data_IF_490256090707
#
_entry.id   IF_490256090707
#
_cell.length_a   1.000
_cell.length_b   1.000
_cell.length_c   1.000
_cell.angle_alpha   90.00
_cell.angle_beta   90.00
_cell.angle_gamma   90.00
#
_symmetry.space_group_name_H-M   'P 1'
#
loop_
_entity.id
_entity.type
_entity.pdbx_description
1 polymer ?
#
# COMPACT_ATOMS: atom_id res chain seq x y z
N UNK A 1 -19.15 -43.99 -7.02
CA UNK A 1 -17.16 -43.73 -6.62
C UNK A 1 -17.68 -41.81 -7.10
N UNK A 2 -17.82 -40.94 -6.57
CA UNK A 2 -17.73 -40.03 -6.64
C UNK A 2 -16.66 -39.12 -5.85
N UNK A 3 -15.92 -38.37 -7.06
CA UNK A 3 -15.17 -37.71 -7.19
C UNK A 3 -15.33 -36.39 -6.45
N UNK A 4 -15.84 -35.84 -5.30
CA UNK A 4 -15.94 -34.74 -5.14
C UNK A 4 -14.37 -33.63 -5.45
N UNK A 5 -14.76 -32.60 -6.24
CA UNK A 5 -13.14 -31.75 -6.22
C UNK A 5 -13.91 -31.07 -5.01
N UNK A 6 -12.51 -30.84 -4.32
CA UNK A 6 -13.02 -29.80 -3.16
C UNK A 6 -12.24 -28.41 -3.84
N UNK A 7 -13.66 -28.00 -4.36
CA UNK A 7 -13.12 -26.45 -5.14
C UNK A 7 -12.92 -25.71 -3.71
N UNK A 8 -11.55 -25.38 -3.62
CA UNK A 8 -11.09 -24.55 -2.62
C UNK A 8 -11.66 -22.97 -2.08
N UNK A 9 -12.51 -23.27 -1.48
CA UNK A 9 -13.31 -22.03 -1.04
C UNK A 9 -12.25 -21.55 -0.22
N UNK A 10 -11.59 -20.53 -0.63
CA UNK A 10 -11.21 -19.46 0.41
C UNK A 10 -12.21 -19.19 1.68
N UNK A 11 -11.29 -20.03 3.13
CA UNK A 11 -12.01 -19.87 4.28
C UNK A 11 -11.39 -18.26 4.49
N UNK A 12 -12.85 -17.40 4.48
CA UNK A 12 -12.35 -15.68 4.73
C UNK A 12 -12.10 -16.17 6.22
N UNK A 13 -11.65 -14.93 7.01
CA UNK A 13 -11.49 -14.70 8.51
C UNK A 13 -11.85 -15.13 9.23
N UNK A 14 -11.32 -16.42 10.29
CA UNK A 14 -12.69 -17.02 11.60
C UNK A 14 -12.64 -16.14 12.40
N UNK A 15 -12.30 -14.88 12.44
CA UNK A 15 -11.83 -13.77 13.78
C UNK A 15 -11.91 -12.63 12.99
N UNK A 16 -12.37 -11.70 13.84
CA UNK A 16 -11.89 -10.08 13.74
C UNK A 16 -10.93 -10.05 13.85
N UNK A 17 -9.77 -10.67 14.73
CA UNK A 17 -8.59 -11.38 15.07
C UNK A 17 -7.39 -11.36 14.04
N UNK A 18 -7.91 -12.17 13.40
CA UNK A 18 -7.47 -11.95 11.64
C UNK A 18 -7.15 -11.31 10.65
N UNK A 19 -8.03 -10.03 10.85
CA UNK A 19 -8.15 -8.73 9.60
C UNK A 19 -7.21 -7.88 10.30
N UNK A 20 -6.71 -7.22 9.24
CA UNK A 20 -5.58 -6.07 8.89
C UNK A 20 -6.07 -5.38 7.95
N UNK A 21 -6.11 -4.06 8.20
CA UNK A 21 -6.55 -2.91 6.97
C UNK A 21 -5.12 -2.29 7.47
N UNK A 22 -4.52 -1.88 5.89
CA UNK A 22 -3.10 -1.68 5.44
C UNK A 22 -3.69 -0.85 4.62
N UNK A 23 -3.57 0.61 4.68
CA UNK A 23 -3.98 1.88 3.95
C UNK A 23 -2.17 2.13 3.37
N UNK A 24 -2.41 2.43 2.29
CA UNK A 24 -1.24 2.65 1.22
C UNK A 24 -1.30 4.49 0.82
N UNK A 25 0.06 5.00 1.51
CA UNK A 25 -0.04 6.64 1.00
C UNK A 25 0.93 6.83 0.51
N UNK A 26 1.02 8.10 0.17
CA UNK A 26 2.03 8.40 -0.57
C UNK A 26 1.93 9.35 -1.99
N UNK A 27 3.22 10.49 -2.26
CA UNK A 27 2.97 11.18 -3.51
C UNK A 27 1.94 10.76 -5.07
N UNK A 28 1.39 11.02 -5.60
CA UNK A 28 1.06 11.01 -6.78
C UNK A 28 2.67 10.51 -7.73
N UNK A 29 2.36 9.52 -8.40
CA UNK A 29 3.19 8.87 -9.00
C UNK A 29 4.02 8.31 -8.53
N UNK A 30 4.22 8.31 -6.79
CA UNK A 30 5.25 7.09 -6.20
C UNK A 30 4.63 6.04 -6.22
N UNK A 31 4.06 4.98 -6.92
CA UNK A 31 3.93 3.45 -7.61
C UNK A 31 2.85 2.76 -6.46
N UNK A 32 2.58 3.74 -6.31
CA UNK A 32 1.21 2.75 -5.03
C UNK A 32 0.04 1.99 -5.32
N UNK A 33 -0.30 2.35 -6.53
CA UNK A 33 -1.92 1.54 -7.16
C UNK A 33 -1.15 0.45 -8.04
N UNK A 34 0.32 0.78 -8.70
CA UNK A 34 1.18 -0.61 -9.07
C UNK A 34 1.48 -1.97 -7.96
N UNK A 35 2.10 -1.00 -6.61
CA UNK A 35 2.15 -1.83 -5.73
C UNK A 35 1.34 -2.64 -4.97
N UNK A 36 -0.29 -1.87 -5.21
CA UNK A 36 -1.04 -2.52 -5.29
C UNK A 36 -1.94 -3.20 -5.45
N UNK A 37 -1.74 -3.15 -6.82
CA UNK A 37 -1.62 -3.66 -8.01
C UNK A 37 -1.43 -5.21 -7.98
N UNK A 38 0.35 -5.43 -7.75
CA UNK A 38 0.97 -6.22 -7.75
C UNK A 38 1.01 -7.42 -6.85
N UNK A 39 0.54 -6.81 -4.80
CA UNK A 39 0.04 -7.60 -4.08
C UNK A 39 -0.82 -8.46 -4.60
N UNK A 40 -1.95 -7.81 -4.43
CA UNK A 40 -2.74 -8.74 -4.80
C UNK A 40 -3.05 -9.63 -6.18
N UNK A 41 -2.43 -9.30 -7.23
CA UNK A 41 -2.08 -10.32 -8.22
C UNK A 41 -0.80 -11.85 -8.02
N UNK A 42 -0.15 -11.39 -6.83
CA UNK A 42 1.07 -12.08 -6.37
C UNK A 42 0.14 -13.32 -5.31
N UNK A 43 -1.03 -12.87 -4.86
CA UNK A 43 -1.85 -13.78 -3.58
C UNK A 43 -3.15 -14.40 -4.53
N UNK A 44 -3.25 -13.99 -5.69
CA UNK A 44 -4.85 -14.27 -6.44
C UNK A 44 -3.73 -15.15 -7.63
N UNK A 45 -3.81 -16.39 -7.54
CA UNK A 45 -4.08 -17.06 -8.91
C UNK A 45 -4.66 -16.89 -10.21
N UNK A 46 -4.07 -16.28 -11.55
CA UNK A 46 -4.97 -15.93 -12.15
C UNK A 46 -5.54 -14.84 -12.60
N UNK A 47 -5.25 -14.23 -11.38
CA UNK A 47 -5.29 -12.33 -11.37
C UNK A 47 -4.53 -11.59 -12.74
N UNK A 48 -4.38 -11.31 -13.80
CA UNK A 48 -3.83 -10.60 -14.62
C UNK A 48 -4.01 -8.90 -14.27
N UNK A 49 -3.57 -8.11 -14.43
CA UNK A 49 -3.14 -6.66 -14.14
C UNK A 49 -3.22 -6.29 -15.77
N UNK A 50 -4.18 -5.66 -16.23
CA UNK A 50 -3.92 -5.15 -18.08
C UNK A 50 -3.64 -3.85 -17.66
N UNK A 51 -3.02 -3.06 -18.02
CA UNK A 51 -2.22 -1.95 -18.35
C UNK A 51 -1.63 -1.69 -16.83
N UNK A 52 -0.84 -0.24 -17.43
CA UNK A 52 -0.42 0.93 -16.59
C UNK A 52 -1.79 1.33 -15.33
N UNK A 53 -2.36 1.44 -13.85
CA UNK A 53 -2.86 1.55 -13.38
C UNK A 53 -3.08 3.39 -13.52
N UNK A 54 -4.69 3.79 -13.46
CA UNK A 54 -4.81 5.20 -13.98
C UNK A 54 -4.56 5.99 -12.56
N UNK A 55 -4.22 7.17 -13.28
CA UNK A 55 -4.15 8.09 -11.38
C UNK A 55 -5.54 7.97 -10.57
N UNK A 56 -5.21 7.08 -9.38
CA UNK A 56 -6.51 7.27 -8.64
C UNK A 56 -7.04 8.40 -8.04
N UNK A 57 -8.22 8.46 -8.94
CA UNK A 57 -9.24 9.94 -7.60
C UNK A 57 -9.75 9.21 -6.32
N UNK A 58 -9.91 8.23 -6.66
CA UNK A 58 -10.92 7.84 -4.89
C UNK A 58 -9.99 6.35 -4.37
N UNK A 59 -10.73 5.92 -3.03
CA UNK A 59 -10.27 5.02 -2.20
C UNK A 59 -10.35 3.64 -2.81
N UNK A 60 -9.36 2.83 -3.40
CA UNK A 60 -9.64 1.78 -4.05
C UNK A 60 -9.15 0.22 -2.94
N UNK A 61 -10.02 -0.11 -2.73
CA UNK A 61 -10.22 -1.55 -1.53
C UNK A 61 -10.01 -2.82 -2.52
N UNK A 62 -9.07 -3.83 -1.74
CA UNK A 62 -9.00 -5.03 -2.05
C UNK A 62 -8.59 -6.23 -1.35
N UNK A 63 -9.33 -7.42 -1.21
CA UNK A 63 -8.65 -8.04 0.00
C UNK A 63 -7.66 -9.55 -0.09
N UNK A 64 -6.26 -9.58 0.43
CA UNK A 64 -5.46 -10.88 0.30
C UNK A 64 -5.07 -11.75 1.37
N UNK A 65 -5.33 -12.93 1.38
CA UNK A 65 -5.19 -13.80 2.21
C UNK A 65 -3.43 -14.21 2.85
N UNK A 66 -2.67 -14.21 3.86
CA UNK A 66 -1.87 -14.29 4.37
C UNK A 66 -1.33 -14.79 5.30
N UNK A 67 -1.70 -16.80 5.06
CA UNK A 67 -1.42 -17.49 6.30
C UNK A 67 -3.19 -17.40 6.80
N UNK A 68 -3.12 -17.11 8.17
CA UNK A 68 -4.36 -16.97 9.09
C UNK A 68 -4.98 -15.61 8.89
N UNK A 69 -4.38 -15.02 8.67
CA UNK A 69 -4.53 -13.72 8.10
C UNK A 69 -5.41 -13.11 6.57
N UNK A 70 -6.36 -12.27 7.16
CA UNK A 70 -6.72 -11.48 5.87
C UNK A 70 -6.68 -10.07 5.82
N UNK A 71 -5.81 -9.73 5.33
CA UNK A 71 -5.01 -8.35 5.05
C UNK A 71 -5.74 -7.17 3.61
N UNK A 72 -6.56 -6.09 4.38
CA UNK A 72 -7.79 -5.68 3.28
C UNK A 72 -6.73 -4.13 3.02
N UNK A 73 -5.93 -4.45 1.36
CA UNK A 73 -5.70 -3.41 1.25
C UNK A 73 -6.89 -2.21 1.00
N UNK A 74 -5.88 -0.63 1.35
CA UNK A 74 -6.60 0.42 1.10
C UNK A 74 -5.68 1.10 0.17
N UNK A 75 -5.85 1.29 -1.46
CA UNK A 75 -5.17 2.45 -2.29
C UNK A 75 -5.75 3.69 -1.94
N UNK A 76 -4.87 5.04 -1.74
CA UNK A 76 -5.24 6.17 -1.61
C UNK A 76 -4.64 6.97 -2.61
N UNK A 77 -5.64 8.06 -3.15
CA UNK A 77 -4.90 9.18 -4.06
C UNK A 77 -3.99 9.93 -3.42
N UNK A 78 -2.69 9.96 -4.43
CA UNK A 78 -1.41 10.48 -3.93
C UNK A 78 -1.25 12.29 -4.49
N UNK A 79 -2.80 12.55 -5.21
CA UNK A 79 -2.97 14.08 -5.23
C UNK A 79 -3.21 15.04 -4.19
N UNK A 80 -2.62 15.64 -3.40
CA UNK A 80 -3.10 16.65 -2.58
C UNK A 80 -4.32 17.66 -2.32
N UNK A 81 -5.02 17.41 -3.05
CA UNK A 81 -6.44 17.57 -3.39
C UNK A 81 -7.32 16.82 -3.17
N UNK A 82 -7.00 15.51 -2.85
CA UNK A 82 -7.99 14.03 -2.18
C UNK A 82 -7.62 13.84 -1.03
N UNK A 83 -6.79 14.85 -0.06
CA UNK A 83 -6.67 14.59 1.27
C UNK A 83 -7.05 14.23 2.16
N UNK A 84 -8.89 14.65 1.91
CA UNK A 84 -9.77 13.86 2.16
C UNK A 84 -10.18 12.14 2.45
N UNK A 85 -9.33 12.19 1.04
CA UNK A 85 -9.66 10.27 0.80
C UNK A 85 -8.53 9.27 1.66
N UNK A 86 -7.39 10.48 1.98
CA UNK A 86 -6.24 9.97 2.75
C UNK A 86 -6.41 9.93 4.37
N UNK A 87 -7.15 10.79 4.73
CA UNK A 87 -7.71 10.80 6.00
C UNK A 87 -8.86 9.75 6.14
N UNK A 88 -9.84 9.58 5.28
CA UNK A 88 -11.05 8.40 5.66
C UNK A 88 -9.78 6.82 5.12
N UNK A 89 -9.07 6.94 4.64
CA UNK A 89 -8.32 5.34 4.26
C UNK A 89 -7.48 5.02 5.64
N UNK A 90 -7.41 6.31 6.28
CA UNK A 90 -6.63 6.31 7.65
C UNK A 90 -6.85 5.83 8.76
N UNK A 91 -8.59 6.80 9.07
CA UNK A 91 -9.30 5.84 10.20
C UNK A 91 -9.84 4.70 9.51
N UNK A 92 -9.36 3.78 8.51
CA UNK A 92 -10.29 2.61 8.49
C UNK A 92 -8.98 1.96 8.57
N UNK A 93 -8.01 1.99 8.52
CA UNK A 93 -6.79 1.50 8.63
C UNK A 93 -6.31 0.88 10.19
N UNK A 94 -5.50 -0.05 10.56
CA UNK A 94 -4.89 -0.50 11.83
C UNK A 94 -2.78 -0.34 11.34
N UNK A 95 -2.69 -0.04 10.52
CA UNK A 95 -1.13 0.17 9.95
C UNK A 95 -0.99 0.84 8.64
N UNK A 96 -0.08 1.50 8.43
CA UNK A 96 0.42 2.45 7.23
C UNK A 96 1.36 1.72 6.41
N UNK A 97 1.19 1.85 5.27
CA UNK A 97 2.55 1.39 4.05
C UNK A 97 2.51 2.39 2.97
N UNK A 98 3.41 3.77 3.84
CA UNK A 98 4.04 4.52 2.87
C UNK A 98 5.28 4.42 1.68
N UNK A 99 4.36 4.31 0.99
CA UNK A 99 4.91 4.67 -0.35
C UNK A 99 5.99 5.38 -1.00
N UNK A 100 7.13 5.73 -1.61
CA UNK A 100 7.92 6.75 -2.05
C UNK A 100 8.60 6.20 -3.23
N UNK A 101 9.09 7.00 -4.11
CA UNK A 101 9.97 6.48 -4.99
C UNK A 101 11.12 7.24 -4.62
N UNK A 102 12.31 5.73 -5.36
CA UNK A 102 13.76 5.81 -5.24
C UNK A 102 13.99 6.87 -6.04
N UNK A 103 13.16 7.28 -7.71
CA UNK A 103 13.55 8.52 -8.51
C UNK A 103 13.17 9.36 -8.30
N UNK A 104 12.38 9.36 -7.16
CA UNK A 104 11.64 11.25 -6.87
C UNK A 104 12.22 11.94 -5.41
N UNK A 105 12.32 13.43 -5.86
CA UNK A 105 12.83 13.90 -4.47
C UNK A 105 11.59 14.12 -3.68
N UNK A 106 11.34 13.81 -2.26
CA UNK A 106 10.99 14.06 -1.03
C UNK A 106 10.62 15.36 -1.38
N UNK A 107 9.28 15.74 -1.52
CA UNK A 107 8.73 17.59 -1.56
C UNK A 107 7.99 17.87 -0.64
N UNK A 108 7.26 18.87 -0.05
CA UNK A 108 6.94 19.24 0.75
C UNK A 108 5.32 18.58 0.57
N UNK A 109 4.93 18.20 -0.22
CA UNK A 109 3.77 17.42 -0.34
C UNK A 109 3.71 15.60 0.06
N UNK A 110 4.56 15.59 0.05
CA UNK A 110 4.85 14.10 0.07
C UNK A 110 5.42 14.29 1.96
N UNK A 111 6.35 15.37 2.23
CA UNK A 111 6.30 15.57 3.99
C UNK A 111 4.92 15.82 4.46
N UNK A 112 4.05 16.16 3.92
CA UNK A 112 2.57 16.58 4.60
C UNK A 112 2.01 15.66 4.50
N UNK A 113 1.45 14.71 3.42
CA UNK A 113 1.18 13.43 3.77
C UNK A 113 1.57 12.42 5.02
N UNK A 114 3.34 12.26 4.79
CA UNK A 114 3.38 11.78 5.85
C UNK A 114 3.29 12.29 7.28
N UNK A 115 3.20 13.79 7.54
CA UNK A 115 2.85 14.20 8.93
C UNK A 115 1.05 13.79 8.99
N UNK A 116 0.38 13.37 8.38
CA UNK A 116 -1.22 13.49 8.18
C UNK A 116 -0.91 11.80 8.86
N UNK A 117 0.03 10.82 8.51
CA UNK A 117 0.23 9.43 8.95
C UNK A 117 1.03 9.45 10.02
N UNK A 118 1.34 10.07 10.44
CA UNK A 118 1.85 10.02 12.14
C UNK A 118 1.08 10.73 13.03
N UNK A 119 0.20 11.56 12.66
CA UNK A 119 -0.88 12.02 13.50
C UNK A 119 -1.68 10.76 13.65
N UNK A 120 -1.76 10.26 13.28
CA UNK A 120 -2.68 8.59 13.73
C UNK A 120 -2.05 7.69 14.85
N UNK A 121 -0.79 8.11 15.09
CA UNK A 121 -0.09 7.23 15.60
C UNK A 121 -0.22 5.61 15.26
N UNK A 122 -0.34 5.15 14.39
CA UNK A 122 -0.86 4.08 13.43
C UNK A 122 1.32 3.11 13.30
N UNK A 123 1.15 2.00 13.52
CA UNK A 123 2.25 1.45 12.64
C UNK A 123 2.37 2.07 11.64
N UNK A 124 3.72 1.95 10.96
CA UNK A 124 3.94 2.53 9.92
C UNK A 124 5.31 1.34 9.34
N UNK A 125 5.08 1.26 7.97
CA UNK A 125 6.49 1.21 7.02
C UNK A 125 6.40 2.10 5.98
N UNK A 126 7.98 1.99 5.46
CA UNK A 126 7.96 2.96 3.86
C UNK A 126 8.48 1.53 3.00
N UNK A 127 7.82 1.76 2.18
CA UNK A 127 7.82 0.83 0.67
C UNK A 127 8.94 2.07 -0.12
N UNK A 128 10.06 1.50 -0.84
CA UNK A 128 10.64 2.53 -1.63
C UNK A 128 10.26 1.45 -3.30
N UNK A 129 9.91 2.16 -3.82
CA UNK A 129 9.64 1.82 -5.29
C UNK A 129 10.44 2.59 -6.46
N UNK A 130 9.98 1.99 -7.67
CA UNK A 130 11.01 2.48 -8.58
C UNK A 130 12.25 2.51 -8.98
N UNK A 131 13.22 1.89 -7.78
CA UNK A 131 15.12 1.35 -8.07
C UNK A 131 15.46 1.55 -9.18
N UNK A 132 14.70 0.43 -10.13
CA UNK A 132 15.29 0.34 -11.34
C UNK A 132 15.19 1.51 -12.22
N UNK A 133 14.90 3.08 -12.28
CA UNK A 133 14.77 3.95 -12.08
C UNK A 133 15.79 5.00 -11.63
N UNK A 134 16.04 4.76 -10.84
CA UNK A 134 16.65 5.63 -9.57
C UNK A 134 18.33 5.51 -10.23
N UNK A 135 18.79 6.53 -9.84
CA UNK A 135 20.69 6.77 -10.06
C UNK A 135 21.45 6.44 -9.33
N UNK A 136 20.55 6.04 -7.90
CA UNK A 136 20.98 5.75 -6.95
C UNK A 136 20.60 4.37 -6.06
N UNK A 137 21.76 3.87 -5.35
CA UNK A 137 20.78 2.32 -5.07
C UNK A 137 19.90 2.83 -3.81
N UNK A 138 19.69 1.13 -3.22
CA UNK A 138 18.62 1.46 -2.35
C UNK A 138 18.61 1.93 -0.75
N UNK A 139 20.32 1.59 -0.67
CA UNK A 139 20.88 2.66 0.50
C UNK A 139 20.75 4.17 0.78
N UNK A 140 21.24 4.65 -1.03
CA UNK A 140 21.21 6.28 -0.61
C UNK A 140 19.38 6.60 -0.25
N UNK A 141 17.97 5.39 -1.32
CA UNK A 141 17.14 6.07 -1.14
C UNK A 141 16.37 5.74 0.38
N UNK A 142 16.63 4.52 0.95
CA UNK A 142 16.89 4.53 2.36
C UNK A 142 17.23 5.15 3.42
N UNK A 143 18.54 6.13 3.05
CA UNK A 143 19.27 6.98 3.83
C UNK A 143 18.33 8.49 4.23
N UNK A 144 17.98 8.38 2.69
CA UNK A 144 16.93 9.76 2.51
C UNK A 144 15.95 9.97 2.95
N UNK A 145 14.87 8.30 3.01
CA UNK A 145 14.23 8.34 4.01
C UNK A 145 14.38 8.30 5.86
N UNK A 146 15.21 7.71 5.91
CA UNK A 146 15.49 8.07 7.39
C UNK A 146 15.77 9.16 8.16
N UNK A 147 16.25 10.24 7.14
CA UNK A 147 16.68 11.32 7.50
C UNK A 147 15.79 12.26 7.70
N UNK A 148 14.64 12.30 6.83
CA UNK A 148 13.54 13.35 6.41
C UNK A 148 12.45 12.45 7.38
N UNK A 149 12.16 11.50 7.72
CA UNK A 149 10.37 10.49 8.17
C UNK A 149 11.38 10.01 9.25
N UNK A 150 12.95 10.27 10.12
CA UNK A 150 13.21 8.98 11.04
C UNK A 150 13.20 7.89 11.15
N UNK A 151 13.37 7.47 12.15
CA UNK A 151 13.86 6.13 12.67
C UNK A 151 11.87 5.13 12.15
N UNK A 152 11.78 4.51 11.20
CA UNK A 152 10.46 3.98 11.00
C UNK A 152 10.70 2.39 10.74
#
# INVERSE_FOLDING_TARGET
MGNGADSGRQHGPQSPEHIRNVVLVGPAGAGKSTLFEGLITARTPGRHVRGEPAPSQSLGAASIASGELMINLLDTPGNPDFVGEVRAGLRAADAVLFVVSAADEIDDATRLLWRECEATNMPRAIAVTKLEQSRGDFREAFDRCRRIFGDV
#
